data_IF_844976592384
#
_entry.id   IF_844976592384
#
_cell.length_a   1.000
_cell.length_b   1.000
_cell.length_c   1.000
_cell.angle_alpha   90.00
_cell.angle_beta   90.00
_cell.angle_gamma   90.00
#
_symmetry.space_group_name_H-M   'P 1'
#
loop_
_entity.id
_entity.type
_entity.pdbx_description
1 polymer ?
#
# COMPACT_ATOMS: atom_id res chain seq x y z
N UNK A 1 11.75 -13.64 -51.54
CA UNK A 1 11.49 -13.58 -49.91
C UNK A 1 12.89 -12.28 -49.18
N UNK A 2 14.55 -13.28 -49.50
CA UNK A 2 15.55 -13.14 -48.84
C UNK A 2 16.04 -11.87 -49.23
N UNK A 3 15.84 -10.99 -50.86
CA UNK A 3 15.81 -10.05 -51.09
C UNK A 3 15.15 -9.12 -50.22
N UNK A 4 13.97 -9.35 -50.42
CA UNK A 4 12.96 -8.27 -50.18
C UNK A 4 13.54 -8.08 -48.38
N UNK A 5 13.84 -8.91 -48.00
CA UNK A 5 13.81 -8.96 -46.16
C UNK A 5 15.38 -8.06 -45.87
N UNK A 6 16.59 -8.20 -46.96
CA UNK A 6 17.49 -7.77 -46.87
C UNK A 6 17.49 -5.70 -47.19
N UNK A 7 16.54 -5.53 -47.97
CA UNK A 7 15.92 -4.52 -48.56
C UNK A 7 15.32 -3.45 -47.59
N UNK A 8 14.40 -4.64 -46.47
CA UNK A 8 13.70 -3.73 -45.59
C UNK A 8 14.35 -3.60 -44.39
N UNK A 9 15.18 -4.44 -43.78
CA UNK A 9 16.63 -4.51 -42.27
C UNK A 9 17.33 -3.27 -42.62
N UNK A 10 17.69 -2.95 -44.48
CA UNK A 10 18.76 -1.95 -44.70
C UNK A 10 18.40 -0.71 -44.64
N UNK A 11 17.02 -0.33 -44.46
CA UNK A 11 16.05 0.77 -43.97
C UNK A 11 15.52 0.89 -42.65
N UNK A 12 16.17 -0.04 -41.79
CA UNK A 12 15.59 -0.01 -40.26
C UNK A 12 14.50 -0.59 -39.67
N UNK A 13 13.83 -0.84 -40.30
CA UNK A 13 12.62 -1.04 -40.45
C UNK A 13 12.19 -2.66 -39.54
N UNK A 14 13.35 -3.02 -38.98
CA UNK A 14 13.75 -4.30 -37.51
C UNK A 14 14.30 -4.00 -37.00
N UNK A 15 14.31 -2.54 -36.65
CA UNK A 15 15.35 -1.80 -35.68
C UNK A 15 14.42 -2.45 -34.24
N UNK A 16 15.30 -3.03 -32.89
CA UNK A 16 14.97 -3.28 -31.88
C UNK A 16 14.63 -2.16 -30.63
N UNK A 17 15.77 -1.17 -31.36
CA UNK A 17 15.14 0.26 -30.86
C UNK A 17 13.78 0.73 -30.95
N UNK A 18 13.17 0.40 -31.89
CA UNK A 18 12.12 0.91 -32.85
C UNK A 18 10.74 0.19 -32.05
N UNK A 19 11.10 -0.87 -31.07
CA UNK A 19 9.71 -1.81 -30.61
C UNK A 19 9.43 -1.20 -28.77
N UNK A 20 8.22 -1.09 -29.30
CA UNK A 20 7.03 -0.80 -27.78
C UNK A 20 6.99 -1.55 -27.28
N UNK A 21 7.06 -1.67 -25.66
CA UNK A 21 6.30 -2.40 -24.89
C UNK A 21 4.76 -2.41 -24.88
N UNK A 22 4.49 -4.19 -24.47
CA UNK A 22 2.90 -4.55 -24.44
C UNK A 22 3.01 -3.86 -23.49
N UNK A 23 1.18 -2.81 -23.44
CA UNK A 23 1.25 -2.75 -21.80
C UNK A 23 0.38 -3.78 -21.32
N UNK A 24 0.54 -3.50 -20.13
CA UNK A 24 0.31 -4.65 -18.77
C UNK A 24 -0.67 -4.86 -18.54
N UNK A 25 -1.96 -3.92 -18.84
CA UNK A 25 -3.29 -3.86 -18.54
C UNK A 25 -4.14 -3.32 -19.53
N UNK A 26 -4.55 -3.81 -20.79
CA UNK A 26 -4.78 -2.79 -22.22
C UNK A 26 -6.12 -2.50 -21.42
N UNK A 27 -7.00 -1.81 -21.85
CA UNK A 27 -8.19 -1.28 -21.66
C UNK A 27 -9.04 -1.65 -22.54
N UNK A 28 -8.62 -1.56 -24.27
CA UNK A 28 -8.98 -2.03 -25.66
C UNK A 28 -8.34 -2.83 -26.73
N UNK A 29 -8.38 -3.93 -26.46
CA UNK A 29 -7.21 -4.70 -27.67
C UNK A 29 -7.84 -4.11 -28.93
N UNK A 30 -7.56 -3.66 -30.23
CA UNK A 30 -7.30 -3.98 -31.32
C UNK A 30 -7.27 -5.15 -31.85
N UNK A 31 -8.15 -6.06 -33.01
CA UNK A 31 -7.78 -7.26 -33.32
C UNK A 31 -8.04 -6.79 -34.71
N UNK A 32 -7.04 -7.19 -36.17
CA UNK A 32 -6.67 -7.28 -37.16
C UNK A 32 -7.05 -8.50 -37.85
N UNK A 33 -8.22 -9.01 -38.09
CA UNK A 33 -8.18 -10.29 -38.55
C UNK A 33 -9.72 -10.53 -39.41
N UNK A 34 -10.11 -11.50 -40.21
CA UNK A 34 -11.30 -11.93 -40.28
C UNK A 34 -12.29 -12.02 -39.37
N UNK A 35 -13.33 -11.72 -40.17
CA UNK A 35 -14.46 -11.65 -38.58
C UNK A 35 -15.33 -12.68 -38.83
N UNK A 36 -15.57 -13.08 -39.98
CA UNK A 36 -15.81 -15.34 -39.59
C UNK A 36 -15.16 -16.21 -39.37
N UNK A 37 -13.60 -15.88 -39.05
CA UNK A 37 -12.54 -16.76 -38.89
C UNK A 37 -12.58 -17.56 -37.04
N UNK A 38 -11.94 -18.98 -37.04
CA UNK A 38 -12.00 -19.29 -36.00
C UNK A 38 -11.17 -18.65 -35.11
N UNK A 39 -9.78 -18.23 -35.57
CA UNK A 39 -8.85 -16.66 -35.18
C UNK A 39 -9.56 -16.38 -34.05
N UNK A 40 -10.16 -15.21 -34.50
CA UNK A 40 -11.03 -14.09 -33.60
C UNK A 40 -12.22 -14.94 -32.30
N UNK A 41 -12.88 -15.77 -32.78
CA UNK A 41 -13.20 -16.80 -31.70
C UNK A 41 -12.32 -17.14 -30.64
N UNK A 42 -11.18 -17.59 -31.06
CA UNK A 42 -10.08 -18.03 -30.12
C UNK A 42 -9.49 -17.06 -29.17
N UNK A 43 -8.95 -16.07 -29.69
CA UNK A 43 -8.46 -14.67 -29.40
C UNK A 43 -9.69 -14.30 -28.26
N UNK A 44 -11.21 -14.17 -28.71
CA UNK A 44 -12.22 -13.78 -27.48
C UNK A 44 -12.27 -14.92 -26.23
N UNK A 45 -12.54 -15.72 -26.50
CA UNK A 45 -12.47 -16.67 -25.43
C UNK A 45 -10.86 -17.19 -24.38
N UNK A 46 -9.77 -16.94 -25.44
CA UNK A 46 -8.91 -17.13 -24.90
C UNK A 46 -8.54 -15.25 -23.94
N UNK A 47 -8.69 -14.12 -24.12
CA UNK A 47 -8.61 -13.11 -23.34
C UNK A 47 -10.34 -13.43 -22.84
N UNK A 48 -10.66 -13.65 -22.87
CA UNK A 48 -12.44 -13.39 -21.55
C UNK A 48 -11.72 -14.81 -20.79
N UNK A 49 -11.00 -15.80 -20.89
CA UNK A 49 -10.84 -16.40 -19.65
C UNK A 49 -9.77 -15.99 -18.85
N UNK A 50 -8.76 -14.83 -19.43
CA UNK A 50 -7.53 -14.79 -18.99
C UNK A 50 -7.73 -13.21 -18.24
N UNK A 51 -8.14 -12.56 -18.59
CA UNK A 51 -8.70 -11.25 -18.53
C UNK A 51 -9.82 -10.54 -19.05
N UNK A 52 -10.54 -10.33 -18.80
CA UNK A 52 -12.08 -9.73 -20.36
C UNK A 52 -11.63 -8.26 -19.95
N UNK A 53 -11.16 -8.14 -21.45
CA UNK A 53 -10.92 -6.57 -22.13
C UNK A 53 -12.15 -6.28 -22.97
N UNK A 54 -12.01 -5.13 -23.19
CA UNK A 54 -12.81 -4.88 -24.35
C UNK A 54 -12.15 -5.07 -25.66
N UNK A 55 -12.48 -5.46 -27.02
CA UNK A 55 -12.17 -6.25 -28.03
C UNK A 55 -12.90 -5.01 -28.84
N UNK A 56 -11.64 -4.78 -30.07
CA UNK A 56 -12.54 -3.91 -31.18
C UNK A 56 -11.79 -4.65 -32.46
N UNK A 57 -13.01 -5.07 -33.12
CA UNK A 57 -12.61 -6.03 -34.52
C UNK A 57 -12.23 -4.84 -35.06
N UNK A 58 -11.29 -5.03 -35.88
CA UNK A 58 -11.59 -4.30 -37.50
C UNK A 58 -11.24 -5.44 -39.29
N UNK A 59 -12.27 -5.49 -39.30
CA UNK A 59 -12.78 -6.83 -39.94
C UNK A 59 -11.93 -6.15 -41.60
N UNK A 60 -10.97 -7.51 -41.57
CA UNK A 60 -10.13 -7.59 -43.12
C UNK A 60 -9.75 -8.60 -43.51
N UNK A 61 -9.89 -8.69 -45.14
CA UNK A 61 -9.46 -9.86 -45.18
C UNK A 61 -8.02 -10.41 -45.12
N UNK A 62 -8.02 -11.27 -44.47
CA UNK A 62 -6.55 -11.84 -44.77
C UNK A 62 -5.33 -12.78 -45.14
N UNK A 63 -5.81 -12.73 -46.71
CA UNK A 63 -5.61 -13.71 -47.63
C UNK A 63 -6.40 -13.21 -48.99
N UNK A 64 -5.72 -13.38 -49.98
CA UNK A 64 -6.09 -13.18 -51.40
C UNK A 64 -5.78 -11.42 -51.68
N UNK A 65 -5.77 -11.17 -53.00
CA UNK A 65 -5.60 -9.89 -53.59
C UNK A 65 -5.93 -8.85 -53.01
N UNK A 66 -4.78 -7.91 -52.86
CA UNK A 66 -5.33 -6.84 -52.00
C UNK A 66 -5.43 -7.29 -50.53
N UNK A 67 -5.46 -8.02 -50.15
CA UNK A 67 -5.54 -8.11 -48.40
C UNK A 67 -3.98 -7.60 -47.76
N UNK A 68 -2.90 -7.36 -48.23
CA UNK A 68 -1.92 -6.67 -47.55
C UNK A 68 -2.57 -4.77 -47.13
N UNK A 69 -2.83 -3.91 -48.96
CA UNK A 69 -3.54 -2.93 -48.74
C UNK A 69 -4.58 -3.12 -47.37
N UNK A 70 -4.93 -3.61 -47.66
CA UNK A 70 -6.59 -3.77 -46.28
C UNK A 70 -5.58 -3.41 -44.62
N UNK A 71 -5.36 -4.64 -44.52
CA UNK A 71 -4.43 -4.58 -43.16
C UNK A 71 -4.04 -3.44 -42.59
N UNK A 72 -3.08 -2.97 -43.88
CA UNK A 72 -1.86 -1.52 -43.74
C UNK A 72 -3.06 -0.69 -43.41
N UNK A 73 -4.28 -0.53 -43.79
CA UNK A 73 -5.20 0.55 -44.01
C UNK A 73 -6.12 0.22 -42.59
N UNK A 74 -6.21 -1.04 -42.17
CA UNK A 74 -6.43 -1.68 -40.43
C UNK A 74 -5.54 -0.88 -39.58
N UNK A 75 -4.48 -1.27 -39.89
CA UNK A 75 -3.67 -0.51 -38.89
C UNK A 75 -3.27 0.78 -38.40
N UNK A 76 -3.47 1.64 -39.95
CA UNK A 76 -3.75 2.83 -39.87
C UNK A 76 -4.70 3.57 -39.07
N UNK A 77 -5.68 3.10 -39.96
CA UNK A 77 -6.89 3.42 -38.83
C UNK A 77 -7.12 3.44 -37.43
N UNK A 78 -6.70 2.30 -36.71
CA UNK A 78 -6.92 1.98 -35.55
C UNK A 78 -5.78 3.45 -34.82
N UNK A 79 -4.24 3.27 -35.12
CA UNK A 79 -4.17 4.46 -35.23
C UNK A 79 -4.43 6.15 -34.90
N UNK A 80 -5.43 6.18 -36.00
CA UNK A 80 -5.99 7.37 -36.72
C UNK A 80 -7.24 7.71 -35.44
N UNK A 81 -7.42 6.98 -34.74
CA UNK A 81 -8.64 7.13 -34.08
C UNK A 81 -8.63 7.65 -32.97
N UNK A 82 -9.01 8.92 -32.49
CA UNK A 82 -8.29 9.87 -31.68
C UNK A 82 -9.01 9.86 -29.96
N UNK A 83 -9.67 8.75 -29.74
CA UNK A 83 -10.50 8.58 -28.30
C UNK A 83 -11.39 9.35 -28.51
N UNK A 84 -12.04 9.88 -29.26
CA UNK A 84 -12.94 11.42 -28.85
C UNK A 84 -14.34 10.37 -29.81
N UNK A 85 -14.29 9.50 -30.52
CA UNK A 85 -15.11 8.70 -31.59
C UNK A 85 -15.75 7.91 -30.65
N UNK A 86 -16.93 7.40 -31.02
CA UNK A 86 -18.00 5.99 -31.23
C UNK A 86 -16.89 5.26 -30.51
N UNK A 87 -15.92 4.62 -30.94
CA UNK A 87 -14.86 4.12 -30.76
C UNK A 87 -13.43 3.65 -30.17
N UNK A 88 -12.89 3.16 -29.20
CA UNK A 88 -12.45 3.83 -28.87
C UNK A 88 -11.00 3.29 -29.27
N UNK A 89 -9.78 4.18 -29.38
CA UNK A 89 -8.12 3.67 -29.57
C UNK A 89 -8.05 2.80 -28.74
N UNK A 90 -7.61 1.70 -29.20
CA UNK A 90 -7.13 0.56 -28.91
C UNK A 90 -5.04 0.62 -28.30
N UNK A 91 -5.06 0.01 -27.18
CA UNK A 91 -3.82 -0.17 -26.28
C UNK A 91 -2.78 -0.88 -26.78
N UNK A 92 -3.33 -1.67 -27.90
CA UNK A 92 -2.58 -2.79 -28.27
C UNK A 92 -3.71 -3.09 -29.18
N UNK A 93 -2.43 -3.54 -30.70
CA UNK A 93 -2.92 -4.09 -31.88
C UNK A 93 -2.91 -5.77 -31.91
N UNK A 94 -3.45 -6.59 -32.49
CA UNK A 94 -3.32 -7.49 -32.61
C UNK A 94 -3.92 -7.93 -34.16
N UNK A 95 -2.34 -7.65 -34.64
CA UNK A 95 -2.80 -8.83 -36.32
C UNK A 95 -2.87 -10.26 -36.37
N UNK A 96 -3.73 -10.99 -36.52
CA UNK A 96 -4.03 -12.64 -36.48
C UNK A 96 -4.40 -12.71 -37.47
N UNK A 97 -3.46 -13.93 -38.21
CA UNK A 97 -3.99 -15.21 -38.49
C UNK A 97 -3.87 -16.64 -38.46
N UNK A 98 -4.60 -17.35 -39.00
CA UNK A 98 -4.93 -18.88 -38.59
C UNK A 98 -3.79 -19.14 -39.70
N UNK A 99 -3.39 -20.58 -39.26
CA UNK A 99 -2.56 -21.52 -40.47
C UNK A 99 -2.96 -21.20 -41.57
N UNK A 100 -2.27 -21.66 -42.91
CA UNK A 100 -2.91 -21.74 -44.42
C UNK A 100 -1.36 -22.04 -45.30
N UNK A 101 -1.78 -22.09 -46.50
CA UNK A 101 -0.60 -22.43 -47.77
C UNK A 101 -0.02 -20.95 -47.31
N UNK A 102 1.76 -21.23 -47.29
CA UNK A 102 2.87 -20.10 -47.61
C UNK A 102 1.89 -19.13 -48.50
N UNK A 103 1.56 -19.04 -49.41
CA UNK A 103 0.59 -18.03 -50.90
C UNK A 103 -0.32 -17.47 -49.81
N UNK A 104 -1.11 -18.04 -49.15
CA UNK A 104 -2.05 -16.70 -48.39
C UNK A 104 -1.85 -16.19 -47.04
N UNK A 105 -0.92 -16.48 -46.67
CA UNK A 105 0.68 -16.11 -45.73
C UNK A 105 1.05 -14.89 -46.30
N UNK A 106 1.36 -14.94 -47.66
CA UNK A 106 2.30 -13.46 -48.90
C UNK A 106 1.77 -12.21 -47.84
N UNK A 107 0.33 -11.94 -48.25
CA UNK A 107 0.27 -10.14 -47.87
C UNK A 107 1.07 -9.93 -46.50
N UNK A 108 1.50 -10.71 -45.43
CA UNK A 108 2.29 -9.98 -44.57
C UNK A 108 3.57 -10.13 -44.86
N UNK A 109 4.39 -10.56 -45.88
CA UNK A 109 5.79 -10.31 -46.58
C UNK A 109 5.54 -8.77 -47.45
N UNK A 110 4.60 -7.90 -47.43
CA UNK A 110 4.41 -6.95 -48.52
C UNK A 110 4.70 -5.85 -47.41
N UNK A 111 5.79 -4.78 -47.82
CA UNK A 111 6.62 -3.70 -47.79
C UNK A 111 5.75 -2.79 -47.27
N UNK A 112 4.18 -2.88 -47.63
CA UNK A 112 3.01 -1.84 -47.16
C UNK A 112 2.45 -1.96 -45.87
N UNK A 113 2.28 -3.54 -45.40
CA UNK A 113 1.97 -4.21 -44.45
C UNK A 113 3.37 -3.60 -43.01
N UNK A 114 4.35 -3.70 -43.71
CA UNK A 114 5.99 -3.28 -42.29
C UNK A 114 5.76 -1.97 -42.06
N UNK A 115 5.75 -1.00 -43.39
CA UNK A 115 5.85 0.47 -42.95
C UNK A 115 4.57 0.56 -41.99
N UNK A 116 2.95 0.09 -42.11
CA UNK A 116 1.94 0.42 -41.10
C UNK A 116 2.35 -0.15 -39.93
N UNK A 117 2.94 -1.13 -39.83
CA UNK A 117 3.34 -1.80 -38.52
C UNK A 117 4.71 -1.22 -37.74
N UNK A 118 5.52 -0.73 -38.91
CA UNK A 118 6.71 0.21 -37.98
C UNK A 118 6.44 2.10 -37.82
N UNK A 119 5.48 2.38 -38.77
CA UNK A 119 5.24 3.50 -38.18
C UNK A 119 3.69 3.55 -37.11
N UNK A 120 3.36 2.51 -36.74
CA UNK A 120 1.89 2.48 -35.97
C UNK A 120 2.77 2.96 -33.95
N UNK A 121 2.31 4.31 -33.98
CA UNK A 121 2.13 4.20 -32.48
C UNK A 121 1.33 3.42 -31.58
N UNK A 122 0.79 2.08 -32.46
CA UNK A 122 0.12 1.54 -30.89
C UNK A 122 0.83 0.41 -31.01
N UNK A 123 1.41 -0.41 -29.73
CA UNK A 123 2.49 -1.52 -29.96
C UNK A 123 1.30 -2.62 -30.42
N UNK A 124 2.18 -3.73 -31.46
CA UNK A 124 1.25 -4.35 -32.12
C UNK A 124 2.09 -5.48 -31.98
N UNK A 125 1.27 -6.83 -31.83
CA UNK A 125 1.84 -8.23 -31.79
C UNK A 125 1.09 -8.69 -33.10
N UNK A 126 1.98 -9.17 -33.96
CA UNK A 126 1.71 -10.28 -35.22
C UNK A 126 1.56 -11.65 -34.39
N UNK A 127 0.41 -12.30 -35.15
CA UNK A 127 0.39 -13.71 -35.08
C UNK A 127 -0.53 -14.48 -35.99
N UNK A 128 0.65 -14.19 -37.00
CA UNK A 128 0.40 -14.89 -38.68
C UNK A 128 1.31 -15.99 -38.73
N UNK A 129 0.35 -17.04 -38.88
CA UNK A 129 1.00 -18.39 -39.35
C UNK A 129 1.45 -19.05 -37.98
N UNK A 130 2.23 -20.41 -37.98
CA UNK A 130 2.28 -21.41 -36.95
C UNK A 130 4.15 -20.94 -36.55
N UNK A 131 4.75 -21.74 -35.35
CA UNK A 131 5.77 -21.31 -35.13
C UNK A 131 7.06 -21.76 -36.42
N UNK A 132 7.18 -22.46 -37.25
CA UNK A 132 7.89 -22.39 -38.55
C UNK A 132 7.98 -21.43 -39.38
N UNK A 133 6.56 -20.54 -39.21
CA UNK A 133 6.05 -20.05 -40.59
C UNK A 133 6.74 -18.30 -40.37
N UNK A 134 7.76 -18.16 -39.75
CA UNK A 134 8.22 -16.15 -39.79
C UNK A 134 7.90 -15.46 -40.50
N UNK A 135 7.11 -14.45 -40.83
CA UNK A 135 6.68 -14.02 -41.91
C UNK A 135 7.63 -12.12 -41.75
N UNK A 136 7.56 -11.52 -42.53
CA UNK A 136 8.25 -10.48 -42.57
C UNK A 136 7.88 -9.15 -41.55
N UNK A 137 6.09 -9.49 -41.30
CA UNK A 137 5.48 -8.69 -40.08
C UNK A 137 6.02 -9.06 -38.76
N UNK A 138 6.59 -10.30 -38.41
CA UNK A 138 7.22 -10.58 -37.21
C UNK A 138 8.20 -9.91 -36.62
N UNK A 139 8.76 -9.45 -37.72
CA UNK A 139 10.62 -9.14 -37.22
C UNK A 139 10.12 -7.15 -37.08
N UNK A 140 9.23 -7.08 -37.50
CA UNK A 140 8.48 -5.19 -37.68
C UNK A 140 7.85 -5.41 -36.63
N UNK A 141 6.92 -6.49 -36.03
CA UNK A 141 5.73 -6.26 -34.94
C UNK A 141 6.33 -6.23 -33.62
N UNK A 142 6.17 -5.24 -32.59
CA UNK A 142 6.74 -5.13 -31.14
C UNK A 142 6.79 -6.23 -30.21
N UNK A 143 6.04 -7.43 -30.82
CA UNK A 143 5.68 -9.04 -30.18
C UNK A 143 5.10 -9.97 -31.38
N UNK A 144 5.73 -10.98 -31.78
CA UNK A 144 5.49 -12.17 -32.38
C UNK A 144 5.15 -13.19 -31.41
N UNK A 145 3.87 -13.64 -31.54
CA UNK A 145 3.28 -14.81 -31.33
C UNK A 145 3.16 -15.95 -32.06
N UNK A 146 3.27 -17.22 -31.61
CA UNK A 146 3.35 -18.00 -32.52
C UNK A 146 1.82 -18.52 -33.27
N UNK A 147 1.00 -18.57 -32.19
CA UNK A 147 -0.26 -18.78 -32.90
C UNK A 147 -1.25 -17.44 -31.69
N UNK A 148 -2.56 -17.34 -32.46
CA UNK A 148 -3.57 -15.98 -31.76
C UNK A 148 -4.10 -16.16 -30.87
N UNK A 149 -4.10 -17.46 -29.94
CA UNK A 149 -4.22 -17.78 -28.45
C UNK A 149 -2.87 -16.72 -27.61
N UNK A 150 -1.46 -17.28 -27.89
CA UNK A 150 -0.30 -16.86 -28.01
C UNK A 150 -0.58 -15.26 -27.85
N UNK A 151 -1.39 -15.02 -28.85
CA UNK A 151 -1.19 -13.06 -29.13
C UNK A 151 -1.92 -12.74 -27.46
N UNK A 152 -3.54 -13.09 -27.54
CA UNK A 152 -3.80 -12.85 -26.48
C UNK A 152 -4.02 -12.79 -25.60
N UNK A 153 -2.70 -14.13 -24.74
CA UNK A 153 -2.09 -14.22 -23.97
C UNK A 153 -1.18 -13.08 -23.11
N UNK A 154 -0.19 -12.55 -24.84
CA UNK A 154 0.72 -11.88 -24.25
C UNK A 154 0.10 -10.33 -23.70
N UNK A 155 -1.00 -9.80 -24.57
CA UNK A 155 -1.91 -9.20 -24.37
C UNK A 155 -2.55 -8.76 -23.15
N UNK A 156 -2.79 -10.14 -22.84
CA UNK A 156 -3.53 -9.54 -21.22
C UNK A 156 -3.22 -10.83 -19.85
N UNK A 157 -2.48 -9.96 -18.94
CA UNK A 157 -2.47 -10.56 -17.73
C UNK A 157 -3.19 -11.88 -17.44
N UNK A 158 -2.89 -12.65 -16.11
CA UNK A 158 -3.98 -13.55 -15.96
C UNK A 158 -4.64 -13.04 -14.33
N UNK A 159 -5.97 -13.15 -14.69
CA UNK A 159 -6.88 -12.11 -13.93
C UNK A 159 -6.72 -12.31 -12.08
N UNK A 160 -6.86 -14.48 -12.47
CA UNK A 160 -6.77 -14.88 -11.03
C UNK A 160 -5.37 -14.58 -9.95
N UNK A 161 -4.05 -14.72 -10.76
CA UNK A 161 -3.02 -14.49 -10.25
C UNK A 161 -3.03 -12.91 -9.82
N UNK A 162 -3.42 -11.70 -10.30
CA UNK A 162 -3.86 -10.45 -9.87
C UNK A 162 -4.50 -10.57 -8.84
N UNK A 163 -5.48 -10.89 -9.08
CA UNK A 163 -6.39 -10.93 -7.67
C UNK A 163 -5.72 -11.41 -6.24
N UNK A 164 -5.23 -13.01 -6.84
CA UNK A 164 -4.49 -13.62 -5.38
C UNK A 164 -3.11 -12.55 -4.97
N UNK A 165 -2.61 -11.65 -5.50
CA UNK A 165 -1.12 -10.99 -5.78
C UNK A 165 -2.04 -9.71 -4.45
N UNK A 166 -3.29 -9.02 -4.80
CA UNK A 166 -3.56 -8.64 -4.19
C UNK A 166 -4.28 -8.71 -2.81
N UNK A 167 -4.72 -10.07 -2.67
CA UNK A 167 -5.13 -10.60 -1.47
C UNK A 167 -3.91 -10.84 -0.56
N UNK A 168 -2.44 -10.94 -1.07
CA UNK A 168 -1.71 -11.32 -0.31
C UNK A 168 -0.73 -9.90 0.29
N UNK A 169 -1.00 -8.69 -0.67
CA UNK A 169 -0.97 -7.51 -0.07
C UNK A 169 -1.53 -6.71 0.56
N UNK A 170 -2.79 -6.92 0.83
CA UNK A 170 -4.02 -6.31 1.61
C UNK A 170 -3.78 -7.36 3.08
N UNK A 171 -3.48 -8.33 3.02
CA UNK A 171 -3.24 -9.31 4.46
C UNK A 171 -1.71 -8.70 4.83
N UNK A 172 -1.07 -8.81 3.64
CA UNK A 172 0.33 -8.03 4.85
C UNK A 172 0.58 -6.25 5.46
N UNK A 173 -0.37 -5.71 4.77
CA UNK A 173 -0.77 -4.56 5.37
C UNK A 173 -1.77 -4.31 6.15
N UNK A 174 -3.07 -5.96 6.12
CA UNK A 174 -3.35 -5.55 7.57
C UNK A 174 -2.57 -6.15 8.58
N UNK A 175 -1.72 -7.03 8.59
CA UNK A 175 -0.94 -7.77 9.71
C UNK A 175 0.10 -6.88 10.12
N UNK A 176 0.56 -5.88 9.51
CA UNK A 176 1.32 -4.94 9.69
C UNK A 176 0.90 -3.72 10.77
N UNK A 177 -0.33 -3.21 10.26
CA UNK A 177 -1.19 -2.33 11.04
C UNK A 177 -1.29 -2.73 12.03
N UNK A 178 -1.94 -4.05 12.25
CA UNK A 178 -2.21 -4.71 13.73
C UNK A 178 -1.64 -4.94 14.45
N UNK A 179 -0.15 -5.45 14.08
CA UNK A 179 1.36 -5.11 14.70
C UNK A 179 1.81 -3.84 15.32
N UNK A 180 1.59 -3.14 14.50
CA UNK A 180 2.33 -1.19 14.96
C UNK A 180 0.72 -1.23 15.69
N UNK A 181 -0.32 -1.59 15.58
CA UNK A 181 -1.50 -0.70 16.42
C UNK A 181 -0.62 -1.79 18.53
N UNK A 182 -0.81 -3.29 18.25
CA UNK A 182 -0.79 -3.62 19.67
C UNK A 182 0.46 -3.39 20.01
N UNK A 183 1.34 -2.97 19.37
CA UNK A 183 2.78 -2.30 19.96
C UNK A 183 2.86 -1.08 20.89
N UNK A 184 1.91 -0.14 19.66
CA UNK A 184 1.56 1.75 20.60
C UNK A 184 0.67 1.32 21.83
N UNK A 185 0.13 0.12 21.48
CA UNK A 185 -0.91 -0.08 22.83
C UNK A 185 -0.02 -0.70 23.89
N UNK A 186 0.24 -1.88 23.64
CA UNK A 186 1.49 -2.32 24.97
C UNK A 186 2.48 -1.31 25.58
N UNK A 187 3.00 -0.46 24.78
CA UNK A 187 3.95 0.78 25.25
C UNK A 187 2.66 1.85 25.89
N UNK A 188 1.85 2.16 25.31
CA UNK A 188 0.85 2.57 26.53
C UNK A 188 0.37 2.18 27.46
N UNK A 189 -0.06 0.84 27.56
CA UNK A 189 -0.03 0.20 28.62
C UNK A 189 1.18 0.20 29.82
N UNK A 190 2.52 0.27 29.26
CA UNK A 190 3.58 -0.30 29.50
C UNK A 190 3.64 0.95 30.69
N UNK A 191 3.33 2.33 29.88
CA UNK A 191 3.97 3.52 30.36
C UNK A 191 2.86 3.97 31.39
N UNK A 192 1.27 3.60 31.25
CA UNK A 192 0.53 3.61 32.03
C UNK A 192 0.68 2.80 33.56
N UNK A 193 1.10 1.93 33.60
CA UNK A 193 2.15 1.33 34.15
C UNK A 193 2.96 1.67 35.93
N UNK A 194 3.77 2.05 34.50
CA UNK A 194 4.98 3.36 35.37
C UNK A 194 4.51 4.33 36.26
N UNK A 195 3.41 4.70 35.69
CA UNK A 195 2.54 6.42 36.62
C UNK A 195 2.61 5.84 38.14
N UNK A 196 2.92 6.51 38.88
CA UNK A 196 2.56 5.73 40.97
C UNK A 196 1.58 6.18 40.63
N UNK A 197 0.43 5.08 41.69
CA UNK A 197 -0.57 5.60 42.04
C UNK A 197 -0.88 7.08 42.75
N UNK A 198 -0.84 8.20 42.72
CA UNK A 198 -0.80 9.42 43.41
C UNK A 198 -1.60 9.21 44.75
N UNK A 199 -2.74 8.38 44.66
CA UNK A 199 -3.74 8.43 45.39
C UNK A 199 -2.97 7.31 46.58
N UNK A 200 -2.53 6.24 46.17
CA UNK A 200 -1.94 5.05 47.17
C UNK A 200 -0.75 6.06 47.96
N UNK A 201 -0.01 7.10 47.19
CA UNK A 201 1.20 7.83 47.89
C UNK A 201 0.87 8.61 48.78
N UNK A 202 -0.42 9.09 48.31
CA UNK A 202 -1.31 10.21 49.34
C UNK A 202 -1.79 9.41 50.98
N UNK A 203 -2.86 8.46 50.54
CA UNK A 203 -2.87 7.28 51.75
C UNK A 203 -1.79 6.89 52.73
N UNK A 204 -0.38 6.61 52.18
CA UNK A 204 0.44 6.48 52.95
C UNK A 204 0.98 7.77 53.68
N UNK A 205 1.22 8.48 53.18
CA UNK A 205 2.04 9.94 53.52
C UNK A 205 0.39 10.17 54.82
N UNK A 206 -0.57 10.07 54.64
CA UNK A 206 -1.73 10.06 55.88
C UNK A 206 -1.21 9.22 56.97
N UNK A 207 -1.67 8.63 56.37
CA UNK A 207 -1.05 7.58 57.19
C UNK A 207 0.26 7.47 58.60
N UNK A 208 1.23 8.07 57.53
CA UNK A 208 2.19 8.11 58.78
C UNK A 208 2.68 9.20 59.40
N UNK A 209 1.55 10.26 58.71
CA UNK A 209 1.77 11.45 59.32
C UNK A 209 0.48 11.21 60.91
N UNK A 210 -0.54 10.85 60.34
CA UNK A 210 -1.38 10.14 62.02
C UNK A 210 -0.72 9.52 62.55
N UNK A 211 0.29 8.23 62.24
CA UNK A 211 0.89 7.58 62.94
C UNK A 211 2.17 8.65 63.88
N UNK A 212 2.55 9.87 62.97
CA UNK A 212 3.42 10.89 63.55
C UNK A 212 2.83 11.57 65.03
N UNK A 213 1.81 11.67 64.48
CA UNK A 213 0.71 12.98 65.39
C UNK A 213 0.15 12.02 66.88
N UNK A 214 -0.25 10.92 66.99
CA UNK A 214 -0.39 10.00 67.57
C UNK A 214 0.83 9.44 68.63
N UNK A 215 1.50 8.99 67.79
CA UNK A 215 3.33 9.48 69.09
C UNK A 215 3.95 10.21 69.44
N UNK A 216 3.32 11.68 68.92
CA UNK A 216 3.76 13.25 68.94
C UNK A 216 2.80 13.05 70.68
N UNK A 217 1.51 12.81 70.90
CA UNK A 217 0.84 13.18 71.50
C UNK A 217 0.79 11.96 72.54
N UNK A 218 1.36 11.20 72.84
CA UNK A 218 1.69 10.12 73.96
C UNK A 218 2.93 10.66 74.30
N UNK A 219 4.23 11.13 73.62
CA UNK A 219 5.19 11.73 74.47
C UNK A 219 5.05 12.91 75.06
N UNK A 220 4.02 13.77 74.31
CA UNK A 220 3.98 14.73 75.16
C UNK A 220 2.95 14.50 76.79
N UNK A 221 2.21 13.38 76.34
CA UNK A 221 1.60 13.12 77.63
C UNK A 221 2.28 12.71 79.04
N UNK A 222 3.13 11.72 78.44
CA UNK A 222 4.38 10.84 79.30
C UNK A 222 5.20 12.53 79.79
N UNK A 223 5.66 13.31 78.99
CA UNK A 223 6.74 14.52 79.71
C UNK A 223 5.65 15.05 81.21
N UNK A 224 4.39 15.30 80.64
CA UNK A 224 3.21 16.34 81.41
C UNK A 224 3.10 15.21 82.83
N UNK A 225 3.03 13.97 82.90
CA UNK A 225 2.95 13.43 83.73
C UNK A 225 4.33 13.06 84.51
N UNK A 226 5.16 13.21 83.59
CA UNK A 226 6.80 12.73 84.58
C UNK A 226 7.25 14.29 85.06
N UNK A 227 6.81 15.47 85.10
CA UNK A 227 6.95 16.79 84.95
C UNK A 227 5.68 16.98 86.51
N UNK A 228 4.89 16.54 86.58
CA UNK A 228 3.68 16.55 87.26
C UNK A 228 3.58 15.75 88.82
N UNK A 229 4.57 14.27 88.51
CA UNK A 229 5.92 13.85 89.43
C UNK A 229 6.41 14.37 90.09
N UNK A 230 7.27 14.88 89.48
CA UNK A 230 8.74 15.60 90.09
C UNK A 230 8.05 16.95 90.66
N UNK A 231 6.89 17.45 90.23
CA UNK A 231 6.61 18.23 90.67
C UNK A 231 6.04 18.11 92.66
N UNK A 232 5.48 17.14 92.42
CA UNK A 232 4.64 16.43 93.53
C UNK A 232 5.62 16.06 94.79
N UNK A 233 6.72 15.62 94.50
CA UNK A 233 8.14 14.91 95.45
C UNK A 233 8.75 16.29 95.54
N UNK A 234 8.92 17.31 95.16
CA UNK A 234 9.96 18.49 95.31
C UNK A 234 9.45 19.56 96.18
N UNK A 235 8.14 19.79 96.88
CA UNK A 235 7.31 20.39 97.60
C UNK A 235 7.64 22.11 97.32
N UNK A 236 7.11 22.48 95.86
CA UNK A 236 7.63 23.74 95.22
C UNK A 236 6.34 24.86 95.38
N UNK A 237 6.54 25.68 96.31
CA UNK A 237 5.80 26.06 96.15
C UNK A 237 4.39 26.97 94.91
N UNK A 238 3.24 27.10 94.91
CA UNK A 238 2.59 27.26 93.44
C UNK A 238 2.86 28.22 92.75
N UNK A 239 3.63 29.46 93.38
CA UNK A 239 3.82 30.66 92.24
C UNK A 239 4.88 30.31 91.34
N UNK A 240 5.68 29.22 91.69
CA UNK A 240 6.56 28.39 90.81
C UNK A 240 5.85 27.50 89.36
N UNK A 241 5.17 26.95 90.32
CA UNK A 241 4.19 26.11 88.93
C UNK A 241 3.57 27.02 88.05
N UNK A 242 2.93 27.82 88.56
CA UNK A 242 2.10 28.53 87.43
C UNK A 242 2.69 29.62 86.93
N UNK A 243 4.00 29.79 87.23
CA UNK A 243 5.04 30.52 85.91
C UNK A 243 5.57 29.62 85.28
N UNK A 244 6.10 28.62 85.52
CA UNK A 244 6.55 27.14 84.60
C UNK A 244 5.37 26.63 83.63
N UNK A 245 3.99 26.47 83.55
CA UNK A 245 2.94 26.07 83.04
C UNK A 245 2.74 27.49 81.97
N UNK A 246 2.69 28.86 82.20
CA UNK A 246 2.62 29.70 81.47
C UNK A 246 3.80 29.69 80.12
N UNK A 247 5.11 29.72 80.68
CA UNK A 247 5.68 29.59 79.95
C UNK A 247 5.96 28.30 79.12
N UNK A 248 5.48 27.35 79.21
CA UNK A 248 5.69 26.15 78.22
C UNK A 248 4.07 26.03 77.60
N UNK A 249 3.34 26.67 77.90
CA UNK A 249 1.82 27.11 77.02
C UNK A 249 2.39 28.49 76.01
N UNK A 250 3.36 29.48 75.93
CA UNK A 250 3.48 30.15 75.30
C UNK A 250 4.22 29.58 73.90
N UNK A 251 5.20 28.29 74.96
CA UNK A 251 5.86 27.24 73.81
C UNK A 251 5.45 26.64 72.83
N UNK A 252 3.79 26.26 73.66
CA UNK A 252 3.37 25.52 72.40
C UNK A 252 2.47 25.93 71.91
N UNK A 253 2.30 27.26 71.78
CA UNK A 253 0.98 28.21 71.04
C UNK A 253 2.19 27.81 69.99
N UNK A 254 3.67 28.73 70.29
CA UNK A 254 4.66 28.90 69.20
C UNK A 254 5.21 27.99 68.43
N UNK A 255 4.57 26.54 68.62
CA UNK A 255 4.93 25.41 67.92
C UNK A 255 3.41 25.20 67.36
N UNK A 256 2.74 25.09 67.76
CA UNK A 256 0.94 24.81 67.07
C UNK A 256 1.33 25.77 65.77
N UNK A 257 1.72 27.34 66.03
CA UNK A 257 1.66 28.42 65.37
C UNK A 257 3.06 27.95 63.85
N UNK A 258 3.65 27.70 63.99
CA UNK A 258 4.86 26.78 63.34
C UNK A 258 4.27 25.62 62.41
N UNK A 259 3.78 24.92 63.40
CA UNK A 259 3.11 23.51 62.80
C UNK A 259 1.70 24.05 61.53
N UNK A 260 1.08 25.10 61.76
CA UNK A 260 0.00 25.49 61.18
C UNK A 260 0.92 26.31 59.80
N UNK A 261 1.87 26.93 59.79
CA UNK A 261 2.56 27.51 58.51
C UNK A 261 3.01 26.08 57.64
N UNK A 262 3.21 25.16 57.83
CA UNK A 262 3.47 24.31 57.43
C UNK A 262 2.26 23.21 56.93
N UNK A 263 1.27 23.38 57.11
CA UNK A 263 -0.19 22.44 56.69
C UNK A 263 0.00 22.64 55.14
N UNK A 264 -0.24 21.58 54.89
CA UNK A 264 -0.50 21.37 53.55
C UNK A 264 -1.16 22.21 52.44
N UNK A 265 -2.16 23.25 52.94
CA UNK A 265 -2.85 24.01 52.44
C UNK A 265 -2.15 25.35 52.31
N UNK A 266 -1.02 25.78 52.96
CA UNK A 266 -0.13 26.74 52.66
C UNK A 266 0.95 26.38 51.79
N UNK A 267 1.39 25.03 51.31
CA UNK A 267 2.09 24.28 50.08
C UNK A 267 1.83 24.74 48.95
N UNK A 268 -0.04 24.98 48.67
CA UNK A 268 -0.56 25.10 47.67
C UNK A 268 -1.10 26.09 47.12
N UNK A 269 -0.51 27.13 47.35
CA UNK A 269 -0.92 28.58 47.03
C UNK A 269 0.59 29.18 46.57
#
# INVERSE_FOLDING_TARGET
>A
RRQRQMCIRDRGLFDTAHKKPIPFLPRTIGVVSSASGAVIRDIIHRIRDRFPSHIVLWPTPVQGEGAAEKVAAAIRGFNALDGNDSVRRPDVIIVARGGGSLEDLWPFNEEVVIRAVYDSEIPLISAVGHETDTMLIDYAADKRAPTPTGAAEFAVPVKDELVSGLNILDNRMRSSIRRCLEEYKSRIEGLGRGIPNLQQILEENVQKLDYRLERLHIAIKNVLIQKKSALALAEIKPVYVKNLIERSDERLQGLAHRLEGVSVESVLR
#
